data_IF_383075733953
#
_entry.id   IF_383075733953
#
_cell.length_a   1.000
_cell.length_b   1.000
_cell.length_c   1.000
_cell.angle_alpha   90.00
_cell.angle_beta   90.00
_cell.angle_gamma   90.00
#
_symmetry.space_group_name_H-M   'P 1'
#
loop_
_entity.id
_entity.type
_entity.pdbx_description
1 polymer ?
#
# COMPACT_ATOMS: atom_id res chain seq x y z
N UNK A 1 0.32 0.69 18.36
CA UNK A 1 1.97 -0.09 17.93
C UNK A 1 2.89 -0.33 18.88
N UNK A 2 3.85 -0.90 19.24
CA UNK A 2 4.95 -0.97 20.00
C UNK A 2 5.93 -0.20 19.55
N UNK A 3 6.65 0.76 20.44
CA UNK A 3 7.38 1.61 20.15
C UNK A 3 8.50 0.89 19.56
N UNK A 4 9.34 -0.24 20.07
CA UNK A 4 10.54 -1.39 19.61
C UNK A 4 9.81 -1.64 17.84
N UNK A 5 8.83 -2.34 17.74
CA UNK A 5 8.32 -2.95 16.80
C UNK A 5 8.29 -2.25 15.64
N UNK A 6 7.62 -0.59 16.09
CA UNK A 6 7.96 0.61 14.97
C UNK A 6 9.01 0.89 14.70
N UNK A 7 9.90 1.10 15.32
CA UNK A 7 11.62 1.91 15.03
C UNK A 7 11.99 0.00 14.50
N UNK A 8 12.36 -0.61 14.67
CA UNK A 8 12.52 -1.97 14.41
C UNK A 8 11.72 -2.28 12.69
N UNK A 9 10.53 -1.57 12.20
CA UNK A 9 9.99 -1.20 10.92
C UNK A 9 10.70 -0.22 10.11
N UNK A 10 11.58 0.61 10.22
CA UNK A 10 12.16 1.79 9.60
C UNK A 10 10.73 2.52 9.77
N UNK A 11 10.26 2.75 10.96
CA UNK A 11 8.92 3.93 11.21
C UNK A 11 8.26 4.11 9.53
N UNK A 12 7.43 5.70 9.50
CA UNK A 12 6.42 5.81 8.13
C UNK A 12 7.69 6.11 7.02
N UNK A 13 7.34 5.31 5.93
CA UNK A 13 7.77 6.25 4.87
C UNK A 13 7.48 7.73 4.63
N UNK A 14 8.05 8.59 5.01
CA UNK A 14 8.06 10.10 4.55
C UNK A 14 7.71 10.52 3.28
N UNK A 15 8.65 9.84 2.29
CA UNK A 15 8.29 10.00 1.16
C UNK A 15 7.06 9.83 0.30
N UNK A 16 5.87 8.96 0.74
CA UNK A 16 4.72 9.07 0.64
C UNK A 16 3.90 10.03 0.66
N UNK A 17 4.32 10.96 1.44
CA UNK A 17 3.30 11.64 2.16
C UNK A 17 1.71 11.69 2.48
N UNK A 18 1.19 10.73 1.63
CA UNK A 18 -0.60 10.54 2.16
C UNK A 18 -0.77 9.73 0.81
N UNK A 19 -1.63 8.25 1.59
CA UNK A 19 -1.86 6.94 0.86
C UNK A 19 -1.33 5.94 1.06
N UNK A 20 -1.44 4.89 1.92
CA UNK A 20 -0.74 3.72 1.30
C UNK A 20 0.73 3.62 2.37
N UNK A 21 0.75 4.58 3.25
CA UNK A 21 1.78 4.61 4.26
C UNK A 21 1.15 3.82 5.24
N UNK A 22 -0.07 3.41 5.68
CA UNK A 22 -1.06 2.56 6.62
C UNK A 22 -0.49 0.77 6.12
N UNK A 23 -0.45 0.77 4.98
CA UNK A 23 -0.39 -0.36 4.43
C UNK A 23 1.11 -0.87 4.29
N UNK A 24 2.54 0.10 4.22
CA UNK A 24 3.74 0.13 4.02
C UNK A 24 4.01 -0.37 5.28
N UNK A 25 3.36 0.35 6.45
CA UNK A 25 3.94 0.18 8.03
C UNK A 25 3.53 -1.38 8.45
N UNK A 26 2.47 -1.93 7.98
CA UNK A 26 1.72 -2.78 8.26
C UNK A 26 2.38 -3.97 8.27
N UNK A 27 2.57 -4.19 6.45
CA UNK A 27 3.36 -4.99 5.64
C UNK A 27 5.05 -5.63 6.48
N UNK A 28 5.36 -4.13 6.42
CA UNK A 28 6.84 -4.43 7.39
C UNK A 28 6.97 -5.09 8.88
N UNK A 29 5.74 -4.60 9.56
CA UNK A 29 5.68 -5.22 11.22
C UNK A 29 5.04 -6.52 10.91
N UNK A 30 4.28 -7.13 9.69
CA UNK A 30 3.92 -8.60 9.26
C UNK A 30 5.17 -9.61 9.13
N UNK A 31 6.28 -8.54 8.51
CA UNK A 31 7.54 -9.13 8.44
C UNK A 31 8.83 -9.31 9.30
N UNK A 32 8.63 -8.68 10.47
CA UNK A 32 9.24 -8.73 11.92
C UNK A 32 8.32 -9.88 12.63
N UNK A 33 7.05 -10.76 12.30
CA UNK A 33 6.75 -11.48 12.79
C UNK A 33 5.97 -11.22 13.57
N UNK A 34 4.79 -9.97 13.54
CA UNK A 34 3.74 -8.74 14.45
C UNK A 34 2.41 -9.60 13.79
N UNK A 35 1.44 -8.96 14.15
CA UNK A 35 0.22 -9.45 13.51
C UNK A 35 -0.30 -8.03 13.79
N UNK A 36 -2.18 -7.84 13.15
CA UNK A 36 -2.97 -6.82 13.69
C UNK A 36 -4.07 -7.08 14.01
N UNK A 37 -4.41 -7.50 15.26
CA UNK A 37 -5.79 -7.28 15.74
C UNK A 37 -7.02 -6.25 15.53
N UNK A 38 -8.37 -6.47 15.19
CA UNK A 38 -9.16 -5.78 15.12
C UNK A 38 -9.87 -5.74 16.38
N UNK A 39 -10.24 -5.23 17.20
CA UNK A 39 -10.81 -4.42 18.43
C UNK A 39 -12.20 -4.00 18.20
N UNK A 40 -13.39 -4.84 17.66
CA UNK A 40 -14.92 -3.81 17.59
C UNK A 40 -14.99 -3.09 18.38
N UNK A 41 -15.11 -3.46 19.94
CA UNK A 41 -15.72 -2.74 21.29
C UNK A 41 -14.80 -1.84 21.54
N UNK A 42 -13.86 -1.34 20.53
CA UNK A 42 -13.10 0.25 20.58
C UNK A 42 -13.38 0.76 19.33
N UNK A 43 -14.38 1.76 19.53
CA UNK A 43 -15.25 2.73 18.25
C UNK A 43 -14.12 4.09 18.65
N UNK A 44 -13.46 4.28 17.31
CA UNK A 44 -12.94 5.60 16.82
C UNK A 44 -14.04 6.37 15.57
N UNK A 45 -14.41 7.36 15.86
CA UNK A 45 -15.40 7.56 14.64
C UNK A 45 -14.09 8.87 13.73
N UNK A 46 -14.44 9.00 12.14
CA UNK A 46 -13.65 9.40 11.77
C UNK A 46 -14.66 9.95 10.52
N UNK A 47 -14.82 11.27 10.07
CA UNK A 47 -15.05 11.68 9.35
C UNK A 47 -15.10 11.32 7.77
N UNK A 48 -16.38 10.54 7.41
CA UNK A 48 -16.37 10.44 6.07
C UNK A 48 -16.20 10.83 4.80
N UNK A 49 -14.67 11.79 4.99
CA UNK A 49 -14.73 12.92 3.03
C UNK A 49 -14.30 12.13 2.54
N UNK A 50 -14.83 12.61 1.25
CA UNK A 50 -14.47 11.67 0.13
C UNK A 50 -12.80 12.66 -0.40
N UNK A 51 -12.02 11.83 -0.71
CA UNK A 51 -10.94 11.73 -0.64
C UNK A 51 -10.38 12.16 -2.57
N UNK A 52 -11.14 11.79 -3.29
CA UNK A 52 -11.36 11.77 -4.34
C UNK A 52 -12.18 12.93 -5.27
N UNK A 53 -12.32 14.08 -4.78
CA UNK A 53 -12.05 15.22 -4.93
C UNK A 53 -11.44 16.01 -5.34
N UNK A 54 -9.64 15.50 -5.20
CA UNK A 54 -9.05 16.32 -5.47
C UNK A 54 -8.02 15.17 -6.48
N UNK A 55 -7.16 15.56 -7.86
CA UNK A 55 -5.76 15.11 -8.36
C UNK A 55 -4.91 14.35 -7.49
N UNK A 56 -4.46 15.15 -6.35
CA UNK A 56 -3.50 14.76 -5.45
C UNK A 56 -4.27 13.49 -5.29
N UNK A 57 -5.73 12.75 -4.91
CA UNK A 57 -5.68 11.47 -4.75
C UNK A 57 -5.30 10.18 -5.35
N UNK A 58 -5.68 10.76 -6.90
CA UNK A 58 -5.23 9.94 -7.96
C UNK A 58 -3.96 9.42 -8.27
N UNK A 59 -3.50 10.67 -8.37
CA UNK A 59 -1.77 10.82 -8.24
C UNK A 59 -1.04 9.67 -7.02
N UNK A 60 -1.31 10.21 -6.05
CA UNK A 60 -0.49 9.73 -4.57
C UNK A 60 -1.25 8.24 -4.76
N UNK A 61 -2.18 8.22 -4.46
CA UNK A 61 -2.86 6.18 -4.48
C UNK A 61 -2.19 5.69 -5.75
N UNK A 62 -2.23 6.29 -6.88
CA UNK A 62 -1.41 5.08 -8.35
C UNK A 62 -0.08 5.28 -7.58
N UNK A 63 0.82 6.52 -7.22
CA UNK A 63 2.25 6.45 -7.86
C UNK A 63 2.46 5.13 -6.26
N UNK A 64 1.92 5.56 -5.55
CA UNK A 64 2.46 5.07 -3.46
C UNK A 64 1.98 3.40 -4.00
N UNK A 65 0.91 2.75 -4.64
CA UNK A 65 0.75 1.69 -4.46
C UNK A 65 1.79 1.28 -5.41
N UNK A 66 2.04 1.38 -6.40
CA UNK A 66 3.59 1.14 -6.83
C UNK A 66 4.89 0.87 -6.11
N UNK A 67 5.12 2.13 -5.23
CA UNK A 67 5.99 2.01 -4.42
C UNK A 67 6.09 1.04 -3.29
N UNK A 68 4.67 0.98 -2.42
CA UNK A 68 4.41 -0.24 -1.58
C UNK A 68 4.85 -2.10 -2.38
N UNK A 69 4.44 -2.11 -3.55
CA UNK A 69 4.32 -3.58 -4.14
C UNK A 69 6.19 -3.38 -4.32
N UNK A 70 7.04 -2.50 -5.10
CA UNK A 70 8.24 -2.89 -5.58
C UNK A 70 8.95 -2.33 -3.92
N UNK A 71 9.00 -2.05 -2.84
CA UNK A 71 9.53 -1.96 -1.49
C UNK A 71 9.49 -3.46 -0.80
N UNK A 72 8.14 -4.29 -1.03
CA UNK A 72 7.56 -5.09 -0.14
C UNK A 72 7.81 -6.38 -0.57
N UNK A 73 7.08 -6.26 -2.23
CA UNK A 73 6.69 -7.87 -2.39
C UNK A 73 8.20 -8.21 -3.36
N UNK A 74 7.95 -9.95 -2.80
CA UNK A 74 8.72 -10.72 -3.82
C UNK A 74 8.60 -10.15 -5.31
N UNK A 75 10.22 -10.64 -6.06
CA UNK A 75 9.83 -9.92 -7.40
C UNK A 75 8.80 -10.43 -8.24
N UNK A 76 8.69 -11.78 -7.84
CA UNK A 76 7.85 -12.47 -8.93
C UNK A 76 5.91 -12.07 -7.85
N UNK A 77 5.73 -11.25 -7.31
CA UNK A 77 4.47 -10.98 -6.62
C UNK A 77 4.34 -9.60 -7.22
N UNK A 78 4.84 -8.60 -7.76
CA UNK A 78 5.32 -7.69 -7.91
C UNK A 78 4.47 -7.41 -9.26
N UNK A 79 4.60 -7.86 -10.27
CA UNK A 79 3.83 -7.54 -11.55
C UNK A 79 2.42 -8.04 -11.47
N UNK A 80 2.10 -9.10 -10.67
CA UNK A 80 0.92 -9.76 -10.37
C UNK A 80 0.05 -9.03 -9.11
N UNK A 81 0.60 -7.60 -8.45
CA UNK A 81 0.11 -7.26 -7.55
C UNK A 81 -0.26 -6.02 -8.37
N UNK A 82 0.31 -5.00 -9.09
CA UNK A 82 0.02 -4.26 -9.99
C UNK A 82 -0.80 -4.18 -11.06
N UNK A 83 -0.65 -5.56 -11.95
CA UNK A 83 -1.38 -5.91 -12.80
C UNK A 83 -3.14 -6.11 -12.01
N UNK A 84 -3.20 -6.75 -10.82
CA UNK A 84 -4.67 -6.61 -10.77
C UNK A 84 -5.31 -5.36 -10.03
N UNK A 85 -4.41 -4.75 -9.32
CA UNK A 85 -4.72 -3.22 -9.16
C UNK A 85 -4.76 -2.45 -10.54
N UNK A 86 -4.19 -2.64 -11.33
CA UNK A 86 -4.09 -1.72 -12.91
C UNK A 86 -5.92 -1.93 -13.02
N UNK A 87 -6.36 -3.27 -13.07
CA UNK A 87 -7.17 -3.77 -13.92
C UNK A 87 -8.56 -3.53 -13.09
N UNK A 88 -8.44 -3.36 -11.37
CA UNK A 88 -9.63 -2.99 -10.36
C UNK A 88 -9.71 -1.29 -10.61
N UNK A 89 -8.34 -0.32 -10.75
CA UNK A 89 -8.45 0.69 -10.91
C UNK A 89 -9.25 1.44 -12.65
N UNK A 90 -9.16 0.47 -13.30
CA UNK A 90 -9.40 0.62 -14.85
C UNK A 90 -11.11 0.29 -15.00
N UNK A 91 -11.68 -0.25 -14.00
CA UNK A 91 -12.94 -0.62 -14.17
C UNK A 91 -13.14 -0.24 -13.28
N UNK A 92 -12.76 0.84 -12.08
CA UNK A 92 -13.14 1.57 -10.89
C UNK A 92 -13.93 3.39 -11.34
N UNK A 93 -12.80 3.92 -11.70
CA UNK A 93 -12.58 4.96 -12.51
C UNK A 93 -13.49 5.15 -13.81
N UNK A 94 -14.37 5.96 -13.75
CA UNK A 94 -15.18 6.32 -15.16
C UNK A 94 -14.23 7.72 -15.68
N UNK A 95 -14.19 8.66 -14.88
CA UNK A 95 -13.80 10.26 -15.32
C UNK A 95 -12.24 9.93 -16.17
N UNK A 96 -12.60 10.65 -16.85
CA UNK A 96 -11.36 10.42 -18.06
C UNK A 96 -10.22 11.39 -17.46
N UNK A 97 -10.27 12.67 -16.75
CA UNK A 97 -9.45 13.19 -16.16
C UNK A 97 -8.72 12.70 -15.29
N UNK A 98 -9.32 12.61 -13.81
CA UNK A 98 -8.64 11.10 -13.08
C UNK A 98 -8.29 10.05 -13.56
N UNK A 99 -8.87 8.96 -14.70
CA UNK A 99 -8.03 8.03 -15.39
C UNK A 99 -6.64 8.91 -15.65
N UNK A 100 -6.22 9.65 -16.50
CA UNK A 100 -4.76 10.60 -17.13
C UNK A 100 -3.88 11.01 -15.90
N UNK A 101 -4.72 11.44 -14.89
CA UNK A 101 -3.65 11.82 -13.13
C UNK A 101 -3.26 10.39 -12.61
N UNK A 102 -4.40 9.52 -12.77
CA UNK A 102 -4.19 8.04 -11.93
C UNK A 102 -3.04 7.26 -13.21
N UNK A 103 -2.83 7.43 -14.45
CA UNK A 103 -1.96 6.83 -15.08
C UNK A 103 -0.46 7.27 -15.02
N UNK A 104 -0.14 9.24 -14.86
CA UNK A 104 0.62 9.94 -14.51
C UNK A 104 1.62 9.07 -13.08
N UNK A 105 0.35 9.46 -11.80
CA UNK A 105 0.84 8.82 -10.88
C UNK A 105 1.78 7.37 -11.32
N UNK A 106 1.16 6.47 -11.88
CA UNK A 106 1.44 5.23 -11.99
C UNK A 106 3.10 5.15 -12.98
N UNK A 107 2.99 5.89 -13.43
CA UNK A 107 4.09 5.91 -14.41
C UNK A 107 5.33 6.45 -13.31
N UNK A 108 4.71 7.74 -12.08
CA UNK A 108 5.52 8.60 -11.66
C UNK A 108 6.47 7.17 -10.47
N UNK A 109 5.35 6.46 -10.38
CA UNK A 109 5.80 5.39 -9.61
C UNK A 109 7.05 4.11 -10.02
N UNK A 110 6.49 4.07 -11.13
CA UNK A 110 7.76 3.54 -11.90
C UNK A 110 8.67 4.01 -12.61
N UNK A 111 8.47 5.31 -12.30
CA UNK A 111 9.89 5.83 -13.05
C UNK A 111 11.60 6.05 -12.08
N UNK A 112 10.59 6.08 -10.30
CA UNK A 112 11.70 5.80 -9.16
C UNK A 112 11.14 6.18 -8.20
N UNK A 113 12.36 6.65 -7.03
CA UNK A 113 11.89 7.07 -5.84
C UNK A 113 10.84 6.21 -4.48
N UNK A 114 10.57 5.25 -4.52
CA UNK A 114 10.49 4.38 -3.54
C UNK A 114 11.11 4.31 -2.59
N UNK A 115 12.77 4.83 -2.46
CA UNK A 115 13.53 4.22 -1.61
C UNK A 115 13.91 2.74 -1.16
N UNK A 116 14.53 2.35 -0.16
CA UNK A 116 14.85 1.16 0.06
C UNK A 116 14.14 0.12 -0.11
N UNK A 117 14.32 -1.02 -1.13
CA UNK A 117 13.53 -2.30 -0.66
C UNK A 117 13.56 -3.24 -0.02
N UNK A 118 12.81 -4.09 1.02
CA UNK A 118 12.58 -4.93 1.95
C UNK A 118 11.78 -5.75 1.33
N UNK A 119 12.20 -6.59 0.71
CA UNK A 119 10.90 -7.45 0.72
C UNK A 119 10.37 -8.66 1.77
N UNK A 120 9.34 -8.56 1.94
CA UNK A 120 8.69 -9.58 2.85
C UNK A 120 9.28 -10.92 2.33
N UNK A 121 9.17 -12.07 3.55
CA UNK A 121 9.38 -13.17 3.23
C UNK A 121 8.59 -14.03 2.81
N UNK A 122 8.76 -15.58 1.80
CA UNK A 122 7.85 -16.22 1.47
C UNK A 122 6.63 -16.34 2.67
N UNK A 123 7.70 -17.03 4.06
CA UNK A 123 6.83 -17.41 5.06
C UNK A 123 6.07 -16.12 5.60
N UNK A 124 6.64 -15.45 5.23
CA UNK A 124 5.10 -13.63 5.63
C UNK A 124 4.11 -13.81 4.26
N UNK A 125 4.17 -13.88 3.38
CA UNK A 125 2.92 -13.66 1.79
C UNK A 125 1.69 -15.27 2.61
N UNK A 126 3.19 -16.34 2.95
CA UNK A 126 1.89 -17.23 3.53
C UNK A 126 0.85 -17.02 4.81
N UNK A 127 1.71 -16.32 5.93
CA UNK A 127 0.98 -15.20 6.70
C UNK A 127 -0.50 -14.89 6.59
N UNK A 128 0.62 -13.86 5.96
CA UNK A 128 -0.89 -12.78 5.22
C UNK A 128 -1.74 -13.24 4.97
N UNK A 129 -2.10 -14.27 3.71
CA UNK A 129 -2.70 -15.34 3.05
C UNK A 129 -3.68 -16.24 4.01
N UNK A 130 -2.99 -16.80 5.09
CA UNK A 130 -3.62 -17.47 5.80
C UNK A 130 -4.55 -17.02 6.81
N UNK A 131 -4.07 -15.30 7.00
CA UNK A 131 -4.89 -14.43 8.15
C UNK A 131 -5.97 -13.50 6.85
N UNK A 132 -5.81 -14.46 5.74
CA UNK A 132 -6.97 -13.40 5.10
C UNK A 132 -6.81 -12.16 4.26
N UNK A 133 -5.17 -12.10 4.30
CA UNK A 133 -4.88 -10.95 4.14
C UNK A 133 -3.69 -11.26 2.73
N UNK A 134 -3.90 -11.98 1.59
CA UNK A 134 -2.73 -11.70 0.73
C UNK A 134 -2.55 -10.87 0.15
N UNK A 135 -0.70 -10.56 0.03
CA UNK A 135 -0.36 -9.37 -0.48
C UNK A 135 -0.13 -8.60 -2.09
N UNK A 136 -1.50 -9.56 -2.70
CA UNK A 136 -1.15 -9.75 -4.05
C UNK A 136 -2.62 -9.26 -4.34
N UNK A 137 -4.12 -9.16 -3.68
CA UNK A 137 -5.42 -9.03 -3.90
C UNK A 137 -6.15 -7.94 -3.04
#
# INVERSE_FOLDING_TARGET
VRRDAYDRAGGWPGDFFLFHEGVELAWRLWNLGCTGRYVPDIVVHHPATNPARHETFYRLNARNRVWVARRNLPRLLVPFNLATWSLITLWRIRDRQALRVTLAGFREGLAGGQGPRQPMSWRTVLRLTTAGRPPVF
#
